data_IF_939424941365
#
_entry.id   IF_939424941365
#
_cell.length_a   1.000
_cell.length_b   1.000
_cell.length_c   1.000
_cell.angle_alpha   90.00
_cell.angle_beta   90.00
_cell.angle_gamma   90.00
#
_symmetry.space_group_name_H-M   'P 1'
#
loop_
_entity.id
_entity.type
_entity.pdbx_description
1 polymer ?
#
# COMPACT_ATOMS: atom_id res chain seq x y z
N UNK A 1 10.91 -18.94 0.01
CA UNK A 1 9.57 -18.37 0.72
C UNK A 1 8.70 -18.20 -0.61
N UNK A 2 7.35 -18.59 0.26
CA UNK A 2 5.89 -18.33 -0.49
C UNK A 2 5.69 -17.12 0.05
N UNK A 3 5.52 -16.01 -0.44
CA UNK A 3 5.03 -14.80 0.30
C UNK A 3 3.60 -14.82 -0.20
N UNK A 4 2.74 -14.49 0.69
CA UNK A 4 1.09 -14.50 0.37
C UNK A 4 1.10 -13.40 -0.91
N UNK A 5 0.06 -13.59 -1.39
CA UNK A 5 -0.03 -11.92 -2.58
C UNK A 5 -0.39 -10.65 -1.63
N UNK A 6 -1.04 -11.08 -0.39
CA UNK A 6 -1.30 -10.03 0.42
C UNK A 6 0.00 -9.30 0.81
N UNK A 7 1.00 -10.20 1.22
CA UNK A 7 1.95 -9.55 2.32
C UNK A 7 3.01 -9.19 0.82
N UNK A 8 3.02 -9.27 -0.16
CA UNK A 8 3.85 -8.92 -1.69
C UNK A 8 3.29 -7.37 -1.80
N UNK A 9 1.84 -7.70 -1.54
CA UNK A 9 1.27 -6.23 -1.92
C UNK A 9 0.91 -4.76 -0.67
N UNK A 10 0.94 -5.83 0.30
CA UNK A 10 1.52 -4.80 1.48
C UNK A 10 2.89 -4.21 1.79
N UNK A 11 3.66 -5.18 1.30
CA UNK A 11 5.15 -4.74 1.70
C UNK A 11 5.40 -3.28 0.50
N UNK A 12 4.57 -3.63 -0.95
CA UNK A 12 4.53 -2.72 -2.16
C UNK A 12 4.71 -1.39 -1.25
N UNK A 13 3.19 -1.43 -0.59
CA UNK A 13 2.16 -0.02 -0.04
C UNK A 13 3.33 0.46 0.69
N UNK A 14 3.91 -0.12 1.82
CA UNK A 14 4.45 0.27 2.69
C UNK A 14 5.67 0.94 2.32
N UNK A 15 6.52 0.45 1.43
CA UNK A 15 7.48 0.92 0.55
C UNK A 15 7.49 2.53 -0.30
N UNK A 16 6.28 2.57 -0.84
CA UNK A 16 5.58 3.01 -1.86
C UNK A 16 5.37 4.82 -0.64
N UNK A 17 5.12 4.24 0.19
CA UNK A 17 4.75 5.36 1.52
C UNK A 17 6.16 5.88 2.02
N UNK A 18 6.77 5.13 2.33
CA UNK A 18 8.41 5.63 2.70
C UNK A 18 9.15 6.22 1.70
N UNK A 19 9.18 5.80 0.92
CA UNK A 19 9.42 6.49 -0.60
C UNK A 19 9.25 7.90 -1.00
N UNK A 20 7.53 8.30 -0.41
CA UNK A 20 6.69 9.68 -0.81
C UNK A 20 6.85 10.14 0.58
N UNK A 21 7.31 9.85 1.70
CA UNK A 21 7.48 10.34 2.98
C UNK A 21 7.25 11.82 3.25
N UNK A 22 8.29 12.62 2.35
CA UNK A 22 8.59 14.26 2.43
C UNK A 22 7.43 14.48 1.24
N UNK A 23 6.29 13.86 0.30
CA UNK A 23 5.05 14.30 -0.64
C UNK A 23 3.89 15.03 0.64
N UNK A 24 3.68 14.72 1.56
CA UNK A 24 2.72 14.56 2.34
C UNK A 24 1.77 13.97 2.27
N UNK A 25 0.50 13.85 1.86
CA UNK A 25 -0.68 13.50 1.98
C UNK A 25 -0.69 12.65 0.58
N UNK A 26 -0.83 11.29 0.49
CA UNK A 26 -0.68 10.52 -0.95
C UNK A 26 -2.45 10.11 -0.56
N UNK A 27 -2.81 10.36 -1.46
CA UNK A 27 -4.33 9.27 -1.99
C UNK A 27 -4.28 8.55 -1.76
N UNK A 28 -4.95 7.06 -1.62
CA UNK A 28 -5.06 5.86 -2.22
C UNK A 28 -5.20 5.51 -3.50
N UNK A 29 -6.09 6.33 -4.10
CA UNK A 29 -6.13 6.40 -5.49
C UNK A 29 -4.73 6.63 -6.23
N UNK A 30 -3.77 7.23 -5.45
CA UNK A 30 -2.11 7.50 -6.22
C UNK A 30 -1.37 6.45 -6.34
N UNK A 31 -1.19 5.86 -5.03
CA UNK A 31 -0.83 4.38 -4.56
C UNK A 31 -1.42 3.27 -5.53
N UNK A 32 -2.93 3.59 -5.49
CA UNK A 32 -3.63 2.28 -6.74
C UNK A 32 -2.82 2.25 -8.09
N UNK A 33 -3.36 3.66 -8.77
CA UNK A 33 -2.51 3.97 -9.96
C UNK A 33 -0.77 3.56 -9.95
N UNK A 34 -0.40 3.97 -9.10
CA UNK A 34 1.63 3.45 -9.45
C UNK A 34 1.72 1.95 -9.08
N UNK A 35 0.80 1.29 -8.23
CA UNK A 35 1.20 -0.12 -7.95
C UNK A 35 0.59 -1.06 -8.82
N UNK A 36 -0.24 -0.50 -9.83
CA UNK A 36 -1.55 -0.98 -10.41
C UNK A 36 -2.37 -2.38 -9.89
N UNK A 37 -2.80 -1.49 -8.46
CA UNK A 37 -3.60 -2.65 -7.89
C UNK A 37 -5.19 -1.89 -7.55
N UNK A 38 -6.34 -3.00 -7.27
CA UNK A 38 -7.66 -2.05 -7.23
C UNK A 38 -7.30 -1.63 -6.14
N UNK A 39 -8.25 -0.52 -6.33
CA UNK A 39 -8.23 0.71 -5.55
C UNK A 39 -8.79 0.03 -4.07
N UNK A 40 -10.43 -0.81 -4.37
CA UNK A 40 -10.89 -1.34 -3.41
C UNK A 40 -9.86 -2.49 -2.23
N UNK A 41 -8.76 -3.30 -3.04
CA UNK A 41 -8.22 -4.21 -2.61
C UNK A 41 -6.89 -3.13 -1.73
N UNK A 42 -6.33 -2.39 -2.68
CA UNK A 42 -5.64 -1.55 -1.50
C UNK A 42 -5.96 -0.37 0.02
N UNK A 43 -7.57 0.06 -0.36
CA UNK A 43 -7.98 0.09 0.52
C UNK A 43 -8.50 -0.80 2.14
N UNK A 44 -8.91 -2.05 1.46
CA UNK A 44 -8.78 -3.00 2.82
C UNK A 44 -7.23 -3.43 3.53
N UNK A 45 -6.41 -3.08 2.48
CA UNK A 45 -4.69 -3.27 3.01
C UNK A 45 -4.37 -2.43 3.88
N UNK A 46 -4.58 -1.22 3.57
CA UNK A 46 -4.08 -0.21 3.83
C UNK A 46 -4.70 -0.24 5.77
N UNK A 47 -6.03 -0.20 5.69
CA UNK A 47 -6.76 -0.95 6.91
C UNK A 47 -6.31 -1.80 7.85
N UNK A 48 -6.02 -2.89 7.42
CA UNK A 48 -5.29 -3.59 8.20
C UNK A 48 -3.67 -2.87 8.40
N UNK A 49 -2.98 -2.69 7.61
CA UNK A 49 -1.39 -1.88 7.96
C UNK A 49 -1.60 -1.17 9.40
N UNK A 50 -2.81 0.23 9.26
CA UNK A 50 -3.15 0.78 10.45
C UNK A 50 -3.63 0.71 11.27
N UNK A 51 -3.13 -0.79 11.62
CA UNK A 51 -2.94 -1.33 12.52
C UNK A 51 -1.92 -1.86 13.61
N UNK A 52 -1.24 -1.92 12.80
CA UNK A 52 0.32 -2.35 12.95
C UNK A 52 1.26 -1.71 13.30
N UNK A 53 1.38 -0.32 12.21
CA UNK A 53 2.12 1.17 12.56
C UNK A 53 1.06 1.66 13.75
#
# INVERSE_FOLDING_TARGET
MKLSTRGRYGLRAIHYLAENEDNGYISVSDISNTLKLPENYLEQLIRILKKII
#
